data_IF_865409386144
#
_entry.id   IF_865409386144
#
_cell.length_a   1.000
_cell.length_b   1.000
_cell.length_c   1.000
_cell.angle_alpha   90.00
_cell.angle_beta   90.00
_cell.angle_gamma   90.00
#
_symmetry.space_group_name_H-M   'P 1'
#
loop_
_entity.id
_entity.type
_entity.pdbx_description
1 polymer ?
#
# COMPACT_ATOMS: atom_id res chain seq x y z
N UNK A 1 -6.13 -15.09 -12.56
CA UNK A 1 -5.54 -14.22 -11.67
C UNK A 1 -4.05 -14.64 -11.50
N UNK A 2 -2.98 -14.03 -11.08
CA UNK A 2 -2.06 -14.38 -10.07
C UNK A 2 -2.07 -14.19 -8.65
N UNK A 3 -1.80 -15.23 -8.16
CA UNK A 3 -1.70 -15.33 -6.98
C UNK A 3 -0.96 -13.72 -6.25
N UNK A 4 -1.84 -12.92 -5.49
CA UNK A 4 -0.82 -11.81 -4.75
C UNK A 4 0.11 -12.29 -4.05
N UNK A 5 1.49 -11.48 -4.44
CA UNK A 5 2.76 -12.47 -3.23
C UNK A 5 2.66 -11.04 -1.90
N UNK A 6 3.71 -11.46 -0.93
CA UNK A 6 3.43 -11.19 0.04
C UNK A 6 4.55 -9.57 0.02
N UNK A 7 5.19 -9.56 -1.10
CA UNK A 7 5.58 -8.41 -1.31
C UNK A 7 4.95 -7.29 -2.18
N UNK A 8 4.00 -7.42 -2.99
CA UNK A 8 2.72 -6.79 -3.53
C UNK A 8 2.23 -5.56 -2.86
N UNK A 9 2.00 -4.10 -3.53
CA UNK A 9 1.47 -3.64 -2.69
C UNK A 9 -0.21 -3.82 -3.36
N UNK A 10 -0.98 -3.77 -2.48
CA UNK A 10 -1.87 -3.88 -2.26
C UNK A 10 -3.47 -3.09 -1.81
N UNK A 11 -4.40 -2.44 -2.31
CA UNK A 11 -5.29 -1.41 -1.98
C UNK A 11 -6.37 -2.11 -1.11
N UNK A 12 -6.35 -1.60 0.33
CA UNK A 12 -6.96 -2.06 1.56
C UNK A 12 -8.27 -0.87 2.06
N UNK A 13 -9.28 -1.44 2.55
CA UNK A 13 -10.70 -0.92 2.87
C UNK A 13 -10.85 -1.05 4.30
N UNK A 14 -11.14 0.00 5.00
CA UNK A 14 -11.44 -0.14 6.47
C UNK A 14 -12.94 -0.14 6.58
N UNK A 15 -14.02 -0.89 6.88
CA UNK A 15 -15.46 -0.21 6.61
C UNK A 15 -15.52 0.52 7.44
N UNK A 16 -16.07 1.67 6.91
CA UNK A 16 -16.48 2.77 8.47
C UNK A 16 -15.58 3.48 8.15
N UNK A 17 -13.78 3.38 7.69
CA UNK A 17 -13.51 4.46 6.83
C UNK A 17 -13.63 4.83 5.35
N UNK A 18 -13.61 6.47 5.27
CA UNK A 18 -13.87 6.74 3.56
C UNK A 18 -12.64 6.81 3.34
N UNK A 19 -11.45 6.37 3.35
CA UNK A 19 -10.44 6.24 2.82
C UNK A 19 -10.01 4.89 2.42
N UNK A 20 -9.08 4.79 1.60
CA UNK A 20 -8.36 3.75 0.57
C UNK A 20 -7.13 3.81 0.99
N UNK A 21 -6.38 2.75 1.75
CA UNK A 21 -5.22 2.84 1.87
C UNK A 21 -4.54 1.45 1.38
N UNK A 22 -3.51 2.11 1.07
CA UNK A 22 -1.88 1.36 0.21
C UNK A 22 -1.05 0.80 1.34
N UNK A 23 -1.10 -0.40 1.27
CA UNK A 23 -0.17 -1.52 2.02
C UNK A 23 0.62 -2.63 1.16
N UNK A 24 1.06 -2.98 2.18
CA UNK A 24 2.36 -4.28 1.83
C UNK A 24 1.64 -5.75 2.26
N UNK A 25 1.59 -6.49 2.04
CA UNK A 25 1.52 -8.10 2.90
C UNK A 25 3.44 -8.27 3.61
N UNK A 26 3.15 -8.67 4.86
CA UNK A 26 4.40 -9.01 5.28
C UNK A 26 4.16 -10.33 6.05
N UNK A 27 5.23 -11.21 5.73
CA UNK A 27 4.84 -12.40 6.59
C UNK A 27 5.80 -12.16 7.89
N UNK A 28 4.97 -12.57 9.36
CA UNK A 28 5.59 -12.12 10.31
C UNK A 28 6.39 -13.66 11.05
N UNK A 29 5.69 -14.58 10.16
CA UNK A 29 6.02 -16.06 10.74
C UNK A 29 5.55 -16.91 9.95
N UNK A 30 6.03 -18.48 9.50
CA UNK A 30 5.91 -19.65 9.08
C UNK A 30 6.09 -20.78 9.81
N UNK A 31 5.17 -21.39 10.09
CA UNK A 31 5.00 -22.65 10.98
C UNK A 31 4.08 -23.78 10.30
N UNK A 32 4.35 -24.76 10.87
CA UNK A 32 3.09 -26.06 9.93
C UNK A 32 1.97 -25.56 10.86
N UNK A 33 1.67 -24.80 11.27
CA UNK A 33 0.10 -24.06 11.48
C UNK A 33 -0.27 -23.18 10.18
N UNK A 34 0.83 -22.64 9.86
CA UNK A 34 0.16 -21.40 8.50
C UNK A 34 1.23 -20.69 8.84
N UNK A 35 0.97 -19.02 7.91
CA UNK A 35 1.71 -18.17 8.32
C UNK A 35 0.79 -17.23 8.52
N UNK A 36 1.25 -16.04 9.28
CA UNK A 36 1.20 -15.38 10.18
C UNK A 36 1.46 -13.63 8.52
N UNK A 37 0.18 -13.38 8.63
CA UNK A 37 0.54 -11.76 7.82
C UNK A 37 0.04 -10.70 9.01
N UNK A 38 1.25 -9.23 8.54
CA UNK A 38 0.63 -8.30 8.50
C UNK A 38 0.51 -7.56 7.46
N UNK A 39 -0.63 -6.33 7.10
CA UNK A 39 -0.14 -5.33 5.83
C UNK A 39 0.26 -4.08 6.70
N UNK A 40 1.54 -3.65 6.01
CA UNK A 40 2.39 -3.42 6.56
C UNK A 40 2.66 -2.25 5.98
N UNK A 41 2.81 -0.58 6.41
CA UNK A 41 3.04 0.63 5.59
C UNK A 41 4.01 0.77 4.53
N UNK A 42 3.55 1.06 3.64
CA UNK A 42 4.62 1.28 2.60
C UNK A 42 6.01 2.51 3.17
N UNK A 43 5.31 2.89 3.41
CA UNK A 43 6.35 4.14 4.53
C UNK A 43 6.38 3.72 5.53
N UNK A 44 7.64 3.62 6.54
CA UNK A 44 7.91 2.99 7.79
C UNK A 44 7.40 3.50 9.02
N UNK A 45 7.33 4.97 8.98
CA UNK A 45 6.69 6.27 9.87
C UNK A 45 5.36 5.59 10.39
N UNK A 46 4.62 5.19 9.49
CA UNK A 46 3.36 4.08 9.31
C UNK A 46 3.06 3.18 9.82
N UNK A 47 2.14 3.19 11.06
CA UNK A 47 1.89 1.62 11.46
C UNK A 47 0.89 0.75 10.89
N UNK A 48 1.25 -0.47 11.03
CA UNK A 48 0.64 -1.44 10.25
C UNK A 48 -0.42 -2.43 10.41
N UNK A 49 -1.43 -3.09 10.01
CA UNK A 49 -2.54 -3.81 10.21
C UNK A 49 -1.84 -5.19 10.56
N UNK A 50 -2.87 -6.10 12.06
CA UNK A 50 -1.92 -7.36 12.21
C UNK A 50 -3.28 -7.73 13.37
N UNK A 51 -3.49 -9.11 12.94
CA UNK A 51 -4.35 -9.88 13.95
C UNK A 51 -5.76 -9.36 13.76
N UNK A 52 -6.76 -8.79 14.55
CA UNK A 52 -8.24 -8.88 14.58
C UNK A 52 -8.20 -7.42 13.61
N UNK A 53 -7.23 -6.66 14.02
CA UNK A 53 -7.55 -5.36 12.81
C UNK A 53 -7.69 -5.88 11.29
N UNK A 54 -6.61 -6.52 11.21
CA UNK A 54 -6.41 -7.20 9.98
C UNK A 54 -7.77 -7.66 9.08
N UNK A 55 -8.08 -8.77 10.01
CA UNK A 55 -9.12 -9.65 9.99
C UNK A 55 -10.81 -8.46 9.66
N UNK A 56 -10.68 -7.61 10.17
CA UNK A 56 -11.95 -6.54 9.42
C UNK A 56 -11.31 -6.04 8.37
N UNK A 57 -10.60 -5.80 7.69
CA UNK A 57 -9.82 -5.17 6.41
C UNK A 57 -10.24 -5.86 5.38
N UNK A 58 -10.51 -5.28 4.01
CA UNK A 58 -10.84 -5.73 2.95
C UNK A 58 -10.20 -5.25 1.91
N UNK A 59 -9.53 -6.71 1.89
CA UNK A 59 -8.25 -5.95 0.69
C UNK A 59 -9.13 -6.02 -0.56
N UNK A 60 -9.14 -4.87 -1.67
CA UNK A 60 -9.56 -4.75 -3.06
C UNK A 60 -8.94 -5.67 -3.94
N UNK A 61 -7.91 -5.57 -4.10
CA UNK A 61 -6.69 -6.40 -5.08
C UNK A 61 -5.32 -5.98 -4.92
N UNK A 62 -4.17 -6.36 -5.87
CA UNK A 62 -3.45 -6.02 -5.85
C UNK A 62 -2.94 -4.59 -7.09
N UNK A 63 -1.93 -4.02 -6.40
CA UNK A 63 -1.66 -2.74 -7.40
C UNK A 63 -0.59 -3.09 -8.63
N UNK A 64 -0.75 -3.10 -9.96
CA UNK A 64 -0.45 -3.60 -10.92
C UNK A 64 0.75 -2.55 -11.99
N UNK A 65 0.18 -1.76 -11.68
CA UNK A 65 1.53 -0.58 -12.11
C UNK A 65 1.00 1.03 -11.14
N UNK A 66 2.44 1.72 -10.37
CA UNK A 66 2.17 2.93 -10.02
C UNK A 66 3.03 3.85 -11.05
N UNK A 67 2.67 4.61 -11.82
CA UNK A 67 3.09 5.79 -12.68
C UNK A 67 3.57 7.33 -11.98
N UNK A 68 4.22 8.02 -12.55
CA UNK A 68 4.39 9.42 -11.97
C UNK A 68 3.08 10.15 -12.95
N UNK A 69 2.88 11.18 -12.94
CA UNK A 69 1.76 12.14 -13.31
C UNK A 69 2.78 12.73 -13.95
N UNK A 70 2.56 12.95 -15.62
CA UNK A 70 2.97 13.56 -16.41
C UNK A 70 3.27 14.98 -16.29
N UNK A 71 1.91 15.71 -15.62
CA UNK A 71 1.89 16.79 -14.98
C UNK A 71 2.97 17.43 -14.26
N UNK A 72 3.64 16.16 -13.48
CA UNK A 72 4.61 16.96 -12.83
C UNK A 72 5.93 17.15 -13.43
N UNK A 73 6.02 16.92 -14.31
CA UNK A 73 7.29 17.42 -15.26
C UNK A 73 7.18 19.30 -15.32
N UNK A 74 5.38 19.41 -15.78
CA UNK A 74 5.56 20.95 -16.07
C UNK A 74 5.50 21.52 -14.83
N UNK A 75 5.30 21.57 -13.61
CA UNK A 75 4.94 21.83 -12.53
C UNK A 75 6.98 22.83 -11.87
N UNK A 76 7.84 22.10 -12.50
CA UNK A 76 9.13 22.10 -11.76
C UNK A 76 9.10 23.26 -12.73
N UNK A 77 9.15 22.76 -14.18
CA UNK A 77 9.67 23.68 -15.02
C UNK A 77 9.35 25.62 -15.01
N UNK A 78 8.22 25.18 -14.50
CA UNK A 78 7.56 26.91 -14.22
C UNK A 78 7.70 27.73 -13.34
N UNK A 79 8.40 27.09 -11.93
CA UNK A 79 9.25 27.22 -10.94
C UNK A 79 10.66 28.12 -11.32
N UNK A 80 11.34 27.24 -12.15
CA UNK A 80 12.92 27.74 -12.47
C UNK A 80 12.54 29.48 -13.17
N UNK A 81 11.48 29.51 -13.90
CA UNK A 81 11.62 30.61 -14.64
C UNK A 81 11.43 31.70 -14.03
N UNK A 82 10.60 31.42 -13.16
CA UNK A 82 9.75 32.65 -12.03
C UNK A 82 10.75 33.32 -11.09
N UNK A 83 12.18 32.85 -11.32
CA UNK A 83 13.53 33.48 -10.05
C UNK A 83 14.44 33.44 -10.85
N UNK A 84 14.29 33.92 -12.24
CA UNK A 84 15.39 34.62 -13.09
C UNK A 84 15.31 36.30 -12.97
#
# INVERSE_FOLDING_TARGET
>A
DAPIQPSDPVVVFKPGSERLNLKRYRVLSQSDAGVDYELASIHPDFPGFAGAELASMQILGPVLQMRRPVSSRVRLAVLEEQYR
#
